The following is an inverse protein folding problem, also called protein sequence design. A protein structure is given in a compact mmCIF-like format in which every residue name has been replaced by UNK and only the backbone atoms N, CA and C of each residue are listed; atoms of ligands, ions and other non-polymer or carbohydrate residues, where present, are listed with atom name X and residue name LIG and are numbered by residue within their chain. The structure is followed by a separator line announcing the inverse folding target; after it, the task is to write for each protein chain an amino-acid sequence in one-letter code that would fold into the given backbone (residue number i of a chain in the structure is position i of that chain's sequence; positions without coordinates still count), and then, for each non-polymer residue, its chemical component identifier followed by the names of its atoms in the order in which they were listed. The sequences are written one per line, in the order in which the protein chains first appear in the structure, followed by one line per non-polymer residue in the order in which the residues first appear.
data_IF_163616515845
#
_entry.id   IF_163616515845
#
_cell.length_a   1.000
_cell.length_b   1.000
_cell.length_c   1.000
_cell.angle_alpha   90.00
_cell.angle_beta   90.00
_cell.angle_gamma   90.00
#
_symmetry.space_group_name_H-M   'P 1'
#
loop_
_entity.id
_entity.type
_entity.pdbx_description
1 polymer ?
#
# COMPACT_ATOMS: atom_id res chain seq x y z
N UNK A 1 9.32 16.68 -29.53
CA UNK A 1 9.49 15.57 -29.84
C UNK A 1 9.17 14.38 -29.00
N UNK A 2 8.75 13.24 -29.57
CA UNK A 2 8.14 11.97 -28.83
C UNK A 2 9.49 11.48 -27.71
N UNK A 3 10.48 11.78 -28.29
CA UNK A 3 11.86 11.18 -27.41
C UNK A 3 12.13 12.00 -26.45
N UNK A 4 11.57 13.64 -26.02
CA UNK A 4 11.53 14.28 -24.74
C UNK A 4 10.31 13.79 -23.74
N UNK A 5 9.41 13.53 -24.60
CA UNK A 5 8.66 13.17 -23.50
C UNK A 5 8.48 11.82 -22.76
N UNK A 6 9.07 10.89 -23.72
CA UNK A 6 9.90 9.66 -22.86
C UNK A 6 10.66 9.69 -21.90
N UNK A 7 11.78 10.44 -22.37
CA UNK A 7 12.89 10.75 -21.61
C UNK A 7 12.22 11.38 -19.87
N UNK A 8 11.45 12.39 -20.05
CA UNK A 8 10.67 13.01 -18.70
C UNK A 8 9.76 11.44 -18.11
N UNK A 9 9.25 10.93 -18.92
CA UNK A 9 8.41 9.71 -18.25
C UNK A 9 9.78 9.08 -17.15
N UNK A 10 10.66 8.27 -18.09
CA UNK A 10 11.51 7.65 -17.54
C UNK A 10 12.31 8.05 -16.07
N UNK A 11 12.19 9.54 -16.30
CA UNK A 11 13.12 10.18 -15.41
C UNK A 11 11.68 10.74 -13.94
N UNK A 12 10.72 10.34 -14.51
CA UNK A 12 9.56 10.62 -13.28
C UNK A 12 9.43 9.21 -12.60
N UNK A 13 10.49 7.97 -13.13
CA UNK A 13 10.56 6.88 -12.85
C UNK A 13 9.03 5.34 -12.84
N UNK A 14 8.47 6.20 -14.52
CA UNK A 14 7.68 4.70 -15.00
C UNK A 14 8.85 4.24 -15.68
N UNK A 15 8.10 2.65 -15.69
CA UNK A 15 8.74 1.44 -16.20
C UNK A 15 8.94 1.35 -17.79
N UNK A 16 10.08 0.96 -18.35
CA UNK A 16 9.49 0.67 -20.02
C UNK A 16 8.59 -0.32 -20.47
N UNK A 17 8.07 -0.97 -19.65
CA UNK A 17 6.67 -1.55 -20.01
C UNK A 17 5.41 -1.06 -19.56
N UNK A 18 5.46 0.03 -18.76
CA UNK A 18 4.25 0.76 -18.80
C UNK A 18 4.11 2.00 -19.81
N UNK A 19 5.60 2.15 -19.85
CA UNK A 19 5.77 3.37 -20.99
C UNK A 19 5.14 2.86 -22.78
N UNK A 20 5.61 1.40 -22.80
CA UNK A 20 5.06 1.01 -24.03
C UNK A 20 3.60 0.46 -23.80
N UNK A 21 2.92 0.37 -22.99
CA UNK A 21 1.46 0.02 -22.73
C UNK A 21 0.75 1.17 -23.10
N UNK A 22 1.51 2.40 -22.42
CA UNK A 22 0.78 3.66 -22.47
C UNK A 22 0.47 3.49 -24.45
N UNK A 23 2.04 3.58 -25.27
CA UNK A 23 2.12 4.21 -26.45
C UNK A 23 0.92 3.22 -27.03
N UNK A 24 0.56 1.94 -26.44
CA UNK A 24 -0.52 1.31 -27.57
C UNK A 24 -2.00 1.51 -27.14
N UNK A 25 -2.04 2.58 -25.78
CA UNK A 25 -3.91 2.97 -25.78
C UNK A 25 -3.82 4.27 -26.78
N UNK A 26 -5.38 3.62 -27.12
CA UNK A 26 -5.68 5.27 -27.72
C UNK A 26 -5.83 6.77 -27.04
N UNK A 27 -5.00 7.36 -27.68
CA UNK A 27 -4.93 8.68 -26.87
C UNK A 27 -3.68 8.98 -27.15
N UNK A 28 -2.81 8.37 -26.68
CA UNK A 28 -1.25 8.93 -26.80
C UNK A 28 -0.87 9.46 -27.76
N UNK A 29 0.14 10.72 -27.11
CA UNK A 29 0.16 12.29 -27.51
C UNK A 29 1.17 11.49 -28.45
N UNK A 30 0.78 11.58 -30.28
CA UNK A 30 1.56 11.33 -31.60
C UNK A 30 2.22 12.77 -31.74
N UNK A 31 2.07 14.09 -30.79
CA UNK A 31 2.18 15.40 -31.71
C UNK A 31 3.27 15.38 -32.37
N UNK A 32 3.34 16.28 -33.36
CA UNK A 32 4.46 16.91 -34.08
C UNK A 32 5.18 17.21 -33.45
N UNK A 33 6.54 18.04 -34.05
CA UNK A 33 7.55 18.37 -33.27
C UNK A 33 7.07 19.69 -32.82
N UNK A 34 5.84 20.56 -33.02
CA UNK A 34 5.41 21.54 -32.76
C UNK A 34 4.60 21.44 -31.25
N UNK A 35 4.19 20.22 -30.95
CA UNK A 35 3.38 20.24 -29.70
C UNK A 35 4.04 20.70 -28.16
N UNK A 36 3.54 21.33 -27.39
CA UNK A 36 3.97 21.41 -26.28
C UNK A 36 4.08 20.39 -25.27
N UNK A 37 4.96 20.64 -24.70
CA UNK A 37 5.74 18.91 -23.66
C UNK A 37 4.51 18.85 -22.51
N UNK A 38 3.53 19.96 -22.22
CA UNK A 38 2.93 19.95 -21.10
C UNK A 38 1.90 18.99 -21.44
N UNK A 39 1.36 19.24 -22.35
CA UNK A 39 0.39 18.80 -23.18
C UNK A 39 0.51 17.38 -23.48
N UNK A 40 0.92 17.16 -23.77
CA UNK A 40 2.06 15.40 -24.08
C UNK A 40 1.73 14.82 -22.63
N UNK A 41 2.61 15.63 -21.80
CA UNK A 41 2.28 15.42 -19.98
C UNK A 41 1.19 15.35 -19.51
N UNK A 42 0.18 15.99 -19.60
CA UNK A 42 -1.35 16.17 -19.35
C UNK A 42 -2.16 14.70 -20.14
N UNK A 43 -1.42 14.63 -21.20
CA UNK A 43 -2.64 13.37 -21.94
C UNK A 43 -2.00 12.31 -21.25
N UNK A 44 -0.33 12.14 -20.96
CA UNK A 44 0.06 10.78 -20.47
C UNK A 44 -0.91 10.44 -18.84
N UNK A 45 -0.40 12.17 -18.51
CA UNK A 45 -1.64 11.70 -17.08
C UNK A 45 -2.84 10.89 -17.19
N UNK A 46 -3.95 11.85 -18.19
CA UNK A 46 -5.37 11.18 -18.66
C UNK A 46 -5.11 9.55 -19.07
N UNK A 47 -4.55 9.39 -19.54
CA UNK A 47 -4.61 7.85 -19.90
C UNK A 47 -3.97 7.19 -18.73
N UNK A 48 -3.09 7.27 -18.00
CA UNK A 48 -2.85 6.86 -16.27
C UNK A 48 -4.08 6.76 -15.50
N UNK A 49 -4.33 7.46 -15.22
CA UNK A 49 -5.97 7.85 -14.78
C UNK A 49 -7.12 6.68 -15.24
N UNK A 50 -7.17 6.90 -16.97
CA UNK A 50 -7.96 5.89 -17.16
C UNK A 50 -7.81 4.75 -16.92
N UNK A 51 -6.29 4.03 -16.91
CA UNK A 51 -5.89 2.98 -16.72
C UNK A 51 -6.02 2.09 -15.26
N UNK A 52 -5.98 3.55 -14.56
CA UNK A 52 -6.29 3.56 -12.91
C UNK A 52 -7.63 3.52 -12.63
N UNK A 53 -8.28 3.86 -13.32
CA UNK A 53 -10.30 3.67 -13.02
C UNK A 53 -10.59 2.58 -13.08
N UNK A 54 -9.86 1.43 -13.53
CA UNK A 54 -9.97 -0.07 -13.17
C UNK A 54 -9.56 -0.72 -11.95
N UNK A 55 -8.46 0.06 -11.42
CA UNK A 55 -8.32 -0.47 -10.09
C UNK A 55 -9.18 -0.26 -9.22
N UNK A 56 -9.56 -1.70 -8.50
CA UNK A 56 -11.00 -2.14 -7.97
C UNK A 56 -10.43 -1.22 -6.10
N UNK A 57 -11.26 -0.92 -5.87
CA UNK A 57 -11.33 0.16 -4.60
C UNK A 57 -12.45 -0.69 -3.83
N UNK A 58 -11.76 -1.41 -3.08
CA UNK A 58 -12.61 -2.83 -2.15
C UNK A 58 -12.78 -1.83 -0.90
N UNK A 59 -13.15 -1.87 0.19
CA UNK A 59 -13.55 -1.67 1.49
C UNK A 59 -12.55 -2.74 2.28
N UNK A 60 -12.24 -2.08 3.42
CA UNK A 60 -11.14 -2.59 3.48
C UNK A 60 -11.67 -3.47 5.11
N UNK A 61 -12.02 -5.18 5.20
CA UNK A 61 -12.67 -5.64 5.78
C UNK A 61 -12.41 -5.47 7.30
N UNK A 62 -13.42 -5.77 8.32
CA UNK A 62 -13.42 -5.33 9.80
C UNK A 62 -12.29 -6.41 10.59
N UNK A 63 -12.21 -7.70 10.33
CA UNK A 63 -11.05 -8.41 10.85
C UNK A 63 -9.99 -8.44 10.04
N UNK A 64 -8.82 -7.60 10.21
CA UNK A 64 -7.86 -7.78 8.83
C UNK A 64 -6.42 -7.46 9.50
N UNK A 65 -5.68 -8.08 8.91
CA UNK A 65 -4.27 -8.28 9.06
C UNK A 65 -2.91 -7.37 8.28
N UNK A 66 -2.25 -6.75 8.76
CA UNK A 66 -1.14 -6.38 8.12
C UNK A 66 0.07 -6.71 8.24
N UNK A 67 0.68 -6.93 6.85
CA UNK A 67 1.77 -8.03 6.52
C UNK A 67 2.85 -7.26 5.91
N UNK A 68 4.36 -7.41 6.07
CA UNK A 68 5.45 -6.30 5.02
C UNK A 68 6.25 -7.17 4.94
N UNK A 69 7.30 -6.94 4.48
CA UNK A 69 8.75 -7.38 4.92
C UNK A 69 9.80 -5.95 5.78
N UNK A 70 10.75 -7.17 6.55
CA UNK A 70 11.16 -6.88 7.68
C UNK A 70 11.72 -5.32 7.70
N UNK A 71 11.67 -4.21 7.89
CA UNK A 71 11.95 -2.82 8.08
C UNK A 71 10.70 -2.05 7.25
N UNK A 72 9.49 -2.63 6.66
CA UNK A 72 8.97 -1.94 5.63
C UNK A 72 7.83 -1.06 6.33
N UNK A 73 7.87 -0.73 7.80
CA UNK A 73 7.17 0.17 8.27
C UNK A 73 5.53 -0.20 8.53
N UNK A 74 5.58 -1.56 8.77
CA UNK A 74 4.59 -2.41 9.00
C UNK A 74 3.35 -1.51 10.04
N UNK A 75 4.04 -2.24 11.41
CA UNK A 75 3.14 -1.21 12.44
C UNK A 75 2.73 0.29 12.78
N UNK A 76 3.85 1.06 11.70
CA UNK A 76 3.76 2.68 11.58
C UNK A 76 2.57 2.58 10.93
N UNK A 77 2.30 1.97 9.59
CA UNK A 77 1.09 2.03 8.55
C UNK A 77 -0.02 1.92 9.50
N UNK A 78 -0.24 0.56 10.24
CA UNK A 78 -1.26 -0.02 10.84
C UNK A 78 -1.43 1.53 12.00
N UNK A 79 -0.48 2.02 12.60
CA UNK A 79 -1.20 3.03 13.89
C UNK A 79 -1.37 4.39 12.73
N UNK A 80 -1.16 4.94 11.71
CA UNK A 80 -1.56 5.82 10.76
C UNK A 80 -2.95 5.20 10.45
N UNK A 81 -3.17 4.29 10.10
CA UNK A 81 -4.68 3.43 9.91
C UNK A 81 -5.53 3.56 11.21
N UNK A 82 -5.19 3.20 12.43
CA UNK A 82 -5.70 3.05 13.52
C UNK A 82 -6.17 4.58 13.80
N UNK A 83 -5.45 5.77 13.65
CA UNK A 83 -5.64 7.09 13.82
C UNK A 83 -6.69 7.42 12.99
N UNK A 84 -6.82 7.19 11.97
CA UNK A 84 -7.55 7.34 11.00
C UNK A 84 -9.13 6.97 11.23
N UNK A 85 -9.06 5.79 12.07
CA UNK A 85 -10.20 5.12 12.00
C UNK A 85 -11.21 5.39 13.31
N UNK A 86 -9.95 6.35 14.38
CA UNK A 86 -10.81 6.85 15.38
C UNK A 86 -11.11 8.18 15.40
N UNK A 87 -10.58 9.19 14.53
CA UNK A 87 -10.62 10.58 14.62
C UNK A 87 -11.55 10.80 13.73
N UNK A 88 -11.16 10.26 12.11
CA UNK A 88 -11.65 10.74 11.08
C UNK A 88 -13.13 10.05 11.17
N UNK A 89 -13.18 8.63 11.21
CA UNK A 89 -14.35 7.80 11.39
C UNK A 89 -14.85 7.23 12.67
N UNK A 90 -14.87 7.87 13.83
CA UNK A 90 -15.51 7.33 15.08
C UNK A 90 -15.66 6.46 15.55
N UNK A 91 -14.40 5.23 15.00
CA UNK A 91 -14.83 4.10 14.76
C UNK A 91 -14.00 3.45 16.23
N UNK A 92 -14.57 2.60 16.97
CA UNK A 92 -14.00 1.65 18.18
C UNK A 92 -13.59 0.37 17.85
N UNK A 93 -12.56 -0.36 18.41
CA UNK A 93 -11.71 -1.63 17.86
C UNK A 93 -11.06 -1.75 18.97
N UNK A 94 -10.23 -2.97 18.19
CA UNK A 94 -9.36 -3.34 18.84
C UNK A 94 -7.89 -3.59 18.13
N UNK A 95 -6.69 -3.35 18.67
CA UNK A 95 -5.34 -3.86 17.89
C UNK A 95 -5.16 -5.06 18.59
N UNK A 96 -4.71 -5.97 18.13
CA UNK A 96 -3.57 -7.25 18.27
C UNK A 96 -1.95 -7.30 17.35
N UNK A 97 -1.21 -7.28 18.27
CA UNK A 97 0.14 -7.80 17.44
C UNK A 97 0.58 -9.37 17.85
N UNK A 98 0.53 -9.88 16.80
CA UNK A 98 0.48 -11.66 17.07
C UNK A 98 2.51 -11.66 16.98
N UNK A 99 3.28 -12.61 17.22
CA UNK A 99 4.86 -13.27 17.96
C UNK A 99 4.80 -14.17 17.72
N UNK A 100 5.43 -14.71 16.97
CA UNK A 100 5.73 -16.34 16.58
C UNK A 100 6.84 -16.82 17.63
N UNK A 101 8.23 -16.76 16.68
CA UNK A 101 9.33 -17.36 17.60
C UNK A 101 10.49 -16.25 17.81
N UNK A 102 9.99 -14.32 17.34
CA UNK A 102 10.76 -13.79 17.26
C UNK A 102 10.43 -12.48 18.42
N UNK A 103 10.67 -12.16 19.57
CA UNK A 103 10.12 -10.88 19.89
C UNK A 103 9.49 -9.93 19.08
N UNK A 104 8.80 -9.13 18.98
CA UNK A 104 8.51 -7.87 18.43
C UNK A 104 8.36 -7.01 19.25
N UNK A 105 8.58 -5.75 19.05
CA UNK A 105 8.59 -4.55 20.13
C UNK A 105 6.86 -3.94 19.53
N UNK A 106 6.16 -4.80 20.38
CA UNK A 106 4.96 -4.87 20.34
C UNK A 106 4.21 -3.48 21.72
N UNK A 107 5.36 -2.95 22.10
CA UNK A 107 5.36 -1.86 23.38
C UNK A 107 4.53 -1.12 22.88
N UNK A 108 5.26 -0.05 21.38
CA UNK A 108 4.95 1.24 20.67
C UNK A 108 3.74 1.04 20.32
N UNK A 109 3.15 -0.37 19.97
CA UNK A 109 1.55 -0.22 19.43
C UNK A 109 0.73 0.01 20.58
N UNK A 110 0.95 -1.01 21.68
CA UNK A 110 0.30 -0.69 22.51
C UNK A 110 0.26 0.59 23.25
N UNK A 111 0.93 1.22 23.70
CA UNK A 111 0.96 2.34 23.75
C UNK A 111 0.23 3.61 22.88
N UNK A 112 0.54 3.44 21.68
CA UNK A 112 -0.53 4.25 20.69
C UNK A 112 -1.66 3.86 21.09
N UNK A 113 -1.96 2.75 21.06
CA UNK A 113 -3.01 1.94 21.12
C UNK A 113 -4.35 2.72 22.22
N UNK A 114 -3.50 2.53 23.37
CA UNK A 114 -3.50 3.16 25.06
C UNK A 114 -4.50 4.58 24.27
N UNK A 115 -3.44 5.59 23.89
CA UNK A 115 -3.13 6.94 23.29
C UNK A 115 -4.91 7.18 22.55
N UNK A 116 -5.13 6.06 21.57
CA UNK A 116 -5.78 6.58 20.99
C UNK A 116 -7.46 5.89 22.01
N UNK A 117 -7.78 5.39 22.60
CA UNK A 117 -8.78 4.55 23.01
C UNK A 117 -9.23 3.25 22.75
N UNK A 118 -8.01 2.89 22.09
CA UNK A 118 -8.59 1.10 21.43
C UNK A 118 -7.71 0.39 22.45
N UNK A 119 -8.53 -1.21 22.68
CA UNK A 119 -8.19 -1.74 23.25
C UNK A 119 -7.20 -3.00 22.50
N UNK A 120 -5.95 -3.05 23.58
CA UNK A 120 -4.72 -3.96 22.83
C UNK A 120 -4.86 -5.23 23.44
N UNK A 121 -4.39 -6.03 22.57
CA UNK A 121 -4.48 -7.19 22.53
C UNK A 121 -2.99 -8.51 21.89
N UNK A 122 -2.55 -9.02 22.92
CA UNK A 122 -1.09 -10.26 22.34
C UNK A 122 -1.40 -11.01 21.43
N UNK A 123 -2.53 -11.44 21.33
CA UNK A 123 -3.61 -12.70 20.63
C UNK A 123 -5.06 -11.98 19.63
N UNK A 124 -4.91 -12.41 18.69
CA UNK A 124 -6.38 -12.21 17.92
C UNK A 124 -7.63 -12.48 18.83
N UNK A 125 -8.60 -11.58 18.97
CA UNK A 125 -9.51 -12.04 19.57
C UNK A 125 -10.52 -12.99 18.53
N UNK A 126 -10.88 -13.88 19.53
CA UNK A 126 -12.09 -14.89 18.66
C UNK A 126 -12.82 -13.73 17.70
N UNK A 127 -13.58 -14.27 16.70
CA UNK A 127 -14.73 -14.13 15.98
C UNK A 127 -16.16 -14.23 16.58
N UNK A 128 -17.18 -13.43 16.66
CA UNK A 128 -18.27 -13.70 17.13
C UNK A 128 -18.88 -13.29 18.51
N UNK A 129 -17.92 -12.38 19.09
CA UNK A 129 -18.68 -11.56 20.43
C UNK A 129 -19.48 -10.90 20.49
N UNK A 130 -20.33 -11.05 21.57
CA UNK A 130 -21.67 -10.29 21.46
C UNK A 130 -21.30 -8.55 21.24
N UNK A 131 -20.10 -8.39 22.02
CA UNK A 131 -20.26 -7.17 21.71
C UNK A 131 -19.14 -6.98 20.52
N UNK A 132 -19.11 -7.40 19.38
CA UNK A 132 -17.77 -7.31 18.10
C UNK A 132 -16.94 -5.32 18.13
N UNK A 133 -16.01 -5.51 18.14
CA UNK A 133 -15.83 -4.14 17.82
C UNK A 133 -15.66 -3.87 16.50
N UNK A 134 -15.88 -2.78 16.18
CA UNK A 134 -16.07 -2.54 14.82
C UNK A 134 -14.72 -2.49 13.98
N UNK A 135 -13.93 -3.05 14.15
CA UNK A 135 -12.78 -3.35 13.88
C UNK A 135 -11.84 -4.41 14.44
N UNK A 136 -10.96 -5.27 14.19
CA UNK A 136 -9.89 -6.05 14.57
C UNK A 136 -9.04 -6.03 13.81
N UNK A 137 -7.80 -5.11 14.21
CA UNK A 137 -6.70 -4.88 13.10
C UNK A 137 -5.35 -6.09 14.09
N UNK A 138 -4.54 -6.95 12.59
CA UNK A 138 -3.44 -7.13 13.48
C UNK A 138 -2.23 -7.04 12.98
N UNK A 139 -1.60 -6.68 13.53
CA UNK A 139 0.05 -6.65 13.31
C UNK A 139 0.74 -7.68 13.09
N UNK A 140 1.14 -8.23 11.95
CA UNK A 140 1.82 -9.54 11.89
C UNK A 140 3.40 -9.70 12.22
N UNK A 141 3.90 -11.06 12.34
CA UNK A 141 5.11 -11.37 11.77
C UNK A 141 5.94 -10.59 10.10
N UNK A 142 7.14 -10.46 10.23
CA UNK A 142 6.98 -9.82 8.67
C UNK A 142 7.28 -11.02 7.67
N UNK A 143 6.93 -10.94 6.19
CA UNK A 143 6.80 -12.11 5.33
C UNK A 143 8.21 -11.88 4.97
N UNK A 144 8.50 -13.00 4.95
CA UNK A 144 9.98 -13.69 4.46
C UNK A 144 10.41 -13.95 2.71
N UNK A 145 10.88 -13.32 1.95
CA UNK A 145 11.46 -13.65 0.35
C UNK A 145 12.09 -14.77 0.34
N UNK A 146 12.98 -15.69 1.53
CA UNK A 146 13.58 -16.49 1.21
C UNK A 146 13.61 -17.65 1.97
N UNK A 147 12.65 -17.95 2.48
CA UNK A 147 11.94 -18.52 3.47
C UNK A 147 10.42 -18.87 3.46
N UNK A 148 9.80 -20.18 2.37
CA UNK A 148 8.33 -19.77 1.60
C UNK A 148 7.45 -20.82 2.94
N UNK A 149 8.60 -21.86 3.80
CA UNK A 149 7.66 -22.10 5.14
C UNK A 149 7.05 -20.97 6.35
N UNK A 150 7.90 -19.86 6.37
CA UNK A 150 7.47 -18.88 7.13
C UNK A 150 6.49 -18.26 6.61
N UNK A 151 6.41 -18.22 5.32
CA UNK A 151 5.10 -17.71 4.80
C UNK A 151 4.02 -18.53 4.69
N UNK A 152 4.49 -19.55 4.35
CA UNK A 152 2.66 -21.02 4.97
C UNK A 152 2.50 -20.94 6.20
N UNK A 153 3.26 -20.72 7.18
CA UNK A 153 2.68 -20.54 8.63
C UNK A 153 1.77 -19.23 8.74
N UNK A 154 2.22 -18.32 8.19
CA UNK A 154 2.00 -17.18 8.20
C UNK A 154 0.67 -17.23 7.54
N UNK A 155 0.19 -17.85 6.66
CA UNK A 155 -1.34 -18.24 5.77
C UNK A 155 -1.83 -18.90 6.84
N UNK A 156 -1.73 -19.92 7.27
CA UNK A 156 -2.27 -20.95 7.95
C UNK A 156 -2.48 -20.03 9.02
N UNK A 157 -1.65 -19.29 9.59
CA UNK A 157 -2.23 -18.45 10.92
C UNK A 157 -3.50 -17.48 10.72
N UNK A 158 -3.22 -16.86 9.49
CA UNK A 158 -4.49 -15.78 8.69
C UNK A 158 -5.69 -16.59 8.54
N UNK A 159 -5.88 -18.06 8.22
CA UNK A 159 -6.69 -18.77 7.38
C UNK A 159 -7.48 -19.18 9.16
N UNK A 160 -6.68 -19.79 9.90
CA UNK A 160 -7.41 -20.41 11.40
C UNK A 160 -7.76 -19.37 11.93
N UNK A 161 -7.18 -18.07 12.23
CA UNK A 161 -7.68 -16.81 12.86
C UNK A 161 -9.29 -16.15 12.20
N UNK A 162 -9.71 -16.42 10.55
CA UNK A 162 -10.66 -15.58 9.81
C UNK A 162 -10.09 -14.61 9.94
N UNK A 163 -9.02 -13.94 9.46
CA UNK A 163 -8.80 -12.66 8.74
C UNK A 163 -8.95 -12.46 7.41
N UNK A 164 -10.00 -12.14 7.21
CA UNK A 164 -10.14 -12.05 5.35
C UNK A 164 -9.94 -10.69 4.79
N UNK A 165 -9.33 -9.69 5.47
CA UNK A 165 -8.51 -8.60 5.56
C UNK A 165 -6.84 -9.12 5.35
N UNK A 166 -6.43 -8.48 4.36
CA UNK A 166 -4.63 -8.53 4.48
C UNK A 166 -4.11 -7.70 3.77
N UNK A 167 -3.67 -6.97 4.31
CA UNK A 167 -2.88 -5.79 4.04
C UNK A 167 -1.66 -5.91 3.78
N UNK A 168 -0.93 -6.06 2.51
CA UNK A 168 0.30 -6.26 2.27
C UNK A 168 1.56 -4.59 2.26
N UNK A 169 2.03 -4.37 3.12
CA UNK A 169 2.73 -3.35 3.55
C UNK A 169 3.90 -3.24 2.68
N UNK A 170 4.56 -1.95 2.10
CA UNK A 170 5.49 -2.17 1.10
C UNK A 170 5.98 -1.02 1.67
N UNK A 171 7.11 -0.58 1.94
CA UNK A 171 8.15 0.33 1.34
C UNK A 171 8.02 0.67 -0.26
N UNK A 172 8.24 1.98 0.09
CA UNK A 172 8.76 2.72 -1.59
C UNK A 172 10.10 2.91 -1.95
N UNK A 173 10.96 2.41 -1.24
CA UNK A 173 12.18 2.55 -1.17
C UNK A 173 12.54 1.20 -2.04
N UNK A 174 12.02 0.50 -1.77
CA UNK A 174 12.92 -0.87 -2.35
C UNK A 174 13.30 -0.93 -3.67
N UNK A 175 14.23 -1.57 -4.42
CA UNK A 175 14.14 -2.17 -5.44
C UNK A 175 12.61 -2.61 -6.19
N UNK A 176 12.66 -2.31 -7.94
CA UNK A 176 11.94 -2.62 -8.39
C UNK A 176 11.64 -4.60 -8.46
N UNK A 177 12.75 -5.28 -8.28
CA UNK A 177 12.89 -6.35 -8.15
C UNK A 177 12.47 -7.52 -6.74
N UNK A 178 12.69 -6.61 -5.81
CA UNK A 178 12.09 -6.82 -4.47
C UNK A 178 10.42 -6.85 -4.42
N UNK A 179 10.16 -5.53 -4.80
CA UNK A 179 8.86 -5.13 -4.48
C UNK A 179 8.26 -6.23 -5.54
N UNK A 180 8.38 -6.50 -6.79
CA UNK A 180 7.62 -7.36 -7.18
C UNK A 180 7.99 -8.71 -6.71
N UNK A 181 9.05 -9.27 -5.77
CA UNK A 181 8.65 -10.86 -5.19
C UNK A 181 7.96 -10.46 -3.92
N UNK A 182 8.13 -9.41 -3.53
CA UNK A 182 7.15 -8.67 -1.96
C UNK A 182 5.38 -8.92 -2.62
N UNK A 183 5.48 -8.57 -3.62
CA UNK A 183 3.60 -8.77 -4.20
C UNK A 183 3.24 -9.98 -4.76
N UNK A 184 3.98 -10.82 -5.00
CA UNK A 184 4.16 -12.38 -5.55
C UNK A 184 4.30 -12.84 -4.15
N UNK A 185 4.73 -12.81 -3.27
CA UNK A 185 4.84 -13.25 -1.62
C UNK A 185 3.55 -12.56 -0.91
N UNK A 186 2.80 -11.84 -1.27
CA UNK A 186 1.64 -11.25 -0.58
C UNK A 186 0.36 -11.78 -1.32
N UNK A 187 0.13 -11.84 -2.63
CA UNK A 187 -0.85 -12.74 -3.09
C UNK A 187 -0.74 -14.03 -2.99
N UNK A 188 0.34 -14.59 -2.64
CA UNK A 188 0.44 -16.10 -1.94
C UNK A 188 -0.20 -16.23 -0.61
N UNK A 189 0.05 -15.44 0.17
CA UNK A 189 -0.48 -15.09 1.72
C UNK A 189 -1.76 -14.56 1.16
N UNK A 190 -2.72 -14.57 0.08
CA UNK A 190 -3.87 -13.98 -0.21
C UNK A 190 -4.41 -12.51 0.45
N UNK A 191 -2.88 -11.81 0.36
CA UNK A 191 -3.70 -10.15 0.56
C UNK A 191 -4.28 -9.25 -0.54
N UNK A 192 -5.12 -8.56 -0.02
CA UNK A 192 -6.14 -7.94 -0.54
C UNK A 192 -6.00 -6.41 -0.84
N UNK A 193 -5.25 -6.19 0.01
CA UNK A 193 -5.22 -4.37 -0.28
C UNK A 193 -3.43 -4.36 -0.05
N UNK A 194 -2.59 -3.04 -0.17
CA UNK A 194 -1.64 -2.64 -0.24
C UNK A 194 -1.91 -1.20 0.61
N UNK A 195 -0.52 -1.04 0.95
CA UNK A 195 -0.45 0.37 1.36
C UNK A 195 1.59 0.82 1.22
N UNK A 196 1.60 1.99 0.88
CA UNK A 196 3.16 1.94 0.11
C UNK A 196 3.10 3.40 1.55
N UNK A 197 4.50 2.71 1.91
CA UNK A 197 5.35 3.12 3.00
C UNK A 197 6.64 4.29 2.62
N UNK A 198 7.34 5.14 3.51
CA UNK A 198 8.37 5.83 3.32
C UNK A 198 8.50 6.57 1.95
N UNK A 199 7.19 7.32 1.61
CA UNK A 199 7.45 7.55 0.10
C UNK A 199 7.80 9.26 0.12
N UNK A 200 7.87 9.54 1.52
CA UNK A 200 8.86 10.81 1.81
C UNK A 200 10.29 11.20 1.29
N UNK A 201 10.64 9.77 1.16
CA UNK A 201 12.29 9.82 1.03
C UNK A 201 12.41 9.32 -0.71
N UNK A 202 11.03 8.78 -1.25
CA UNK A 202 10.87 8.22 -2.79
C UNK A 202 10.95 9.86 -3.67
N UNK A 203 12.24 9.77 -4.35
CA UNK A 203 12.59 11.55 -5.21
C UNK A 203 11.26 10.74 -6.45
N UNK A 204 11.26 10.14 -6.70
CA UNK A 204 10.29 9.32 -8.02
C UNK A 204 9.06 8.39 -7.69
N UNK A 205 7.76 8.60 -7.43
CA UNK A 205 6.49 7.89 -7.74
C UNK A 205 6.52 7.19 -8.93
N UNK A 206 6.62 7.19 -10.02
CA UNK A 206 6.54 6.43 -11.38
C UNK A 206 6.10 5.41 -11.28
N UNK A 207 7.16 4.32 -10.44
CA UNK A 207 7.45 3.02 -10.25
C UNK A 207 6.20 2.33 -9.75
N UNK A 208 5.94 3.46 -8.76
CA UNK A 208 4.78 2.32 -8.25
C UNK A 208 3.55 2.35 -8.82
N UNK A 209 3.05 2.61 -9.73
CA UNK A 209 1.94 2.78 -11.25
C UNK A 209 2.07 1.47 -11.84
N UNK A 210 3.24 0.05 -11.68
CA UNK A 210 3.01 -1.34 -12.17
C UNK A 210 2.72 -1.90 -11.16
N UNK A 211 2.44 -1.71 -9.83
CA UNK A 211 2.16 -2.43 -8.81
C UNK A 211 0.54 -1.86 -8.66
N UNK A 212 0.11 -0.76 -8.68
CA UNK A 212 -0.98 -0.33 -8.90
C UNK A 212 -1.93 -0.36 -9.98
N UNK A 213 -1.58 -0.82 -10.95
CA UNK A 213 -2.07 -1.12 -12.31
C UNK A 213 -1.90 -2.59 -12.59
N UNK A 214 -1.01 -3.26 -12.02
CA UNK A 214 -0.98 -4.95 -12.12
C UNK A 214 -1.37 -5.66 -11.61
N UNK A 215 -1.09 -5.17 -10.01
CA UNK A 215 -1.45 -6.22 -9.16
C UNK A 215 -2.94 -6.08 -8.38
N UNK A 216 -3.52 -7.42 -8.43
CA UNK A 216 -4.88 -7.61 -7.71
C UNK A 216 -5.18 -6.64 -6.40
N UNK A 217 -4.47 -6.07 -5.84
CA UNK A 217 -4.27 -5.85 -4.55
C UNK A 217 -4.85 -4.02 -4.22
N UNK A 218 -5.99 -4.13 -3.39
CA UNK A 218 -6.59 -2.92 -3.64
C UNK A 218 -5.73 -1.76 -2.68
N UNK A 219 -5.88 -0.55 -3.71
CA UNK A 219 -4.52 0.58 -2.70
C UNK A 219 -5.51 1.43 -1.36
N UNK A 220 -5.07 0.80 -0.58
CA UNK A 220 -5.55 1.43 1.08
C UNK A 220 -4.65 2.84 1.22
N UNK A 221 -3.48 3.05 1.39
CA UNK A 221 -3.21 3.94 1.57
C UNK A 221 -1.67 4.61 1.19
N UNK A 222 -1.26 5.59 1.09
CA UNK A 222 0.08 5.78 1.29
C UNK A 222 0.75 7.03 2.19
N UNK A 223 1.98 6.27 3.39
CA UNK A 223 2.20 7.32 4.45
C UNK A 223 3.64 7.91 3.50
N UNK A 224 3.71 9.34 4.19
CA UNK A 224 4.66 10.42 3.19
C UNK A 224 5.63 10.84 4.60
N UNK A 225 5.82 9.70 6.08
CA UNK A 225 6.68 10.56 6.80
C UNK A 225 6.66 9.56 8.18
N UNK A 226 7.49 10.24 9.63
CA UNK A 226 7.69 9.29 10.53
C UNK A 226 6.30 9.63 12.00
N UNK A 227 5.66 10.86 11.58
CA UNK A 227 4.44 11.33 12.28
C UNK A 227 2.95 10.23 12.66
N UNK A 228 2.54 9.90 13.61
CA UNK A 228 1.95 8.74 13.30
C UNK A 228 0.18 9.26 12.98
N UNK A 229 0.05 10.63 13.05
CA UNK A 229 -1.35 11.20 13.17
C UNK A 229 -1.90 11.51 11.71
N UNK A 230 -0.14 11.91 11.20
CA UNK A 230 -0.36 13.02 9.88
C UNK A 230 0.13 12.08 8.97
N UNK A 231 0.52 12.54 7.93
CA UNK A 231 1.16 11.85 6.94
C UNK A 231 0.92 10.76 5.98
N UNK A 232 -0.38 10.64 5.94
CA UNK A 232 -0.78 9.37 5.33
C UNK A 232 -1.98 10.24 4.23
N UNK A 233 -2.35 9.51 2.85
CA UNK A 233 -3.52 9.80 2.01
C UNK A 233 -4.24 8.42 1.61
N UNK A 234 -5.28 8.86 1.87
CA UNK A 234 -6.34 7.39 1.25
C UNK A 234 -6.77 7.61 -0.35
N UNK A 235 -6.60 9.03 -1.01
CA UNK A 235 -6.63 8.94 -2.43
C UNK A 235 -5.38 8.39 -2.54
N UNK A 236 -5.05 7.30 -2.62
CA UNK A 236 -3.43 6.69 -3.54
C UNK A 236 -3.53 6.98 -4.67
N UNK A 237 -4.39 6.72 -6.00
CA UNK A 237 -4.33 7.39 -7.18
C UNK A 237 -3.95 8.81 -7.51
N UNK A 238 -4.69 9.57 -6.92
CA UNK A 238 -4.83 10.80 -7.03
C UNK A 238 -3.32 11.64 -6.61
N UNK A 239 -2.75 11.09 -5.00
CA UNK A 239 -1.49 11.29 -4.26
C UNK A 239 -0.29 10.88 -5.45
N UNK A 240 -0.29 9.54 -5.88
CA UNK A 240 0.64 8.82 -6.93
C UNK A 240 0.73 9.84 -8.09
N UNK A 241 -0.56 10.25 -9.13
CA UNK A 241 -0.62 11.26 -9.84
C UNK A 241 -0.25 12.03 -9.82
N UNK A 242 -0.18 13.24 -8.43
CA UNK A 242 0.34 14.44 -8.28
C UNK A 242 1.91 14.53 -7.92
N UNK A 243 2.34 13.26 -7.54
CA UNK A 243 3.79 13.02 -7.16
C UNK A 243 4.49 12.64 -8.81
N UNK A 244 4.10 11.67 -9.84
CA UNK A 244 4.27 11.47 -11.31
C UNK A 244 4.57 13.07 -11.47
N UNK A 245 3.71 13.54 -11.57
CA UNK A 245 3.54 14.37 -12.54
C UNK A 245 3.10 16.29 -11.71
N UNK A 246 4.14 16.56 -11.15
CA UNK A 246 3.60 17.68 -10.06
C UNK A 246 3.45 19.24 -11.10
N UNK A 247 3.55 19.13 -12.20
CA UNK A 247 2.88 20.15 -13.10
C UNK A 247 1.55 19.88 -13.79
N UNK A 248 0.80 19.16 -12.99
CA UNK A 248 -0.93 18.88 -13.66
C UNK A 248 -1.57 19.34 -12.73
#
# INVERSE_FOLDING_TARGET
PPQRLEALLRRSGLSESLIARLHATRGWPTGGPEQPLHQGLTAVAGLIRQLAADVALRPLPARTAFVGLPGGGTTTALCKWLAAEVFSRGRRGVVASVEFDRPKAAEDLAVFAELLGVDFARQVPAAGRPVDPQFCYVDMPPLSLTRPEENARLRAFLDEQQLPGRVLVLSGLLDSAVLRSACAAGQELGCTHVVFTQLDELPQWGKLWDYLIEAPLAPLMVTLGPSLTDECETDVIGAVLRRTFPWN
#
